data_IF_169899563218
#
_entry.id   IF_169899563218
#
_cell.length_a   1.000
_cell.length_b   1.000
_cell.length_c   1.000
_cell.angle_alpha   90.00
_cell.angle_beta   90.00
_cell.angle_gamma   90.00
#
_symmetry.space_group_name_H-M   'P 1'
#
loop_
_entity.id
_entity.type
_entity.pdbx_description
1 polymer ?
#
# COMPACT_ATOMS: atom_id res chain seq x y z
N UNK A 1 -29.29 21.65 33.16
CA UNK A 1 -29.00 23.03 32.71
C UNK A 1 -27.76 22.72 32.07
N UNK A 2 -27.44 23.22 31.02
CA UNK A 2 -27.73 23.52 29.78
C UNK A 2 -27.50 22.73 28.62
N UNK A 3 -28.37 22.96 27.51
CA UNK A 3 -28.13 22.31 26.48
C UNK A 3 -28.43 23.17 25.45
N UNK A 4 -27.56 23.25 24.38
CA UNK A 4 -27.39 24.48 22.92
C UNK A 4 -26.57 23.17 21.56
N UNK A 5 -27.67 22.86 20.70
CA UNK A 5 -28.72 23.69 19.85
C UNK A 5 -27.65 22.43 18.79
N UNK A 6 -28.14 22.22 17.79
CA UNK A 6 -27.67 22.04 15.99
C UNK A 6 -28.43 22.61 15.34
N UNK A 7 -27.65 23.21 14.45
CA UNK A 7 -28.18 23.99 13.21
C UNK A 7 -28.35 23.04 12.03
N UNK A 8 -29.39 23.18 11.43
CA UNK A 8 -29.57 22.65 9.83
C UNK A 8 -30.38 23.53 8.91
N UNK A 9 -30.48 23.91 7.84
CA UNK A 9 -30.38 24.69 6.45
C UNK A 9 -29.47 25.49 5.93
N UNK A 10 -29.63 25.49 4.49
CA UNK A 10 -30.53 25.14 2.98
C UNK A 10 -30.01 24.82 1.81
N UNK A 11 -30.69 24.46 0.75
CA UNK A 11 -31.61 24.57 -0.52
C UNK A 11 -30.80 26.03 -1.03
N UNK A 12 -30.75 25.76 -2.64
CA UNK A 12 -30.39 26.83 -3.72
C UNK A 12 -30.71 26.36 -4.26
N UNK A 13 -31.87 26.35 -5.34
CA UNK A 13 -32.33 25.84 -6.32
C UNK A 13 -32.22 26.66 -7.62
N UNK A 14 -32.29 26.51 -8.75
CA UNK A 14 -32.87 26.86 -9.96
C UNK A 14 -31.17 27.51 -10.90
N UNK A 15 -31.42 27.16 -12.27
CA UNK A 15 -32.28 26.34 -13.64
C UNK A 15 -31.72 27.23 -15.14
N UNK A 16 -32.28 26.16 -15.93
CA UNK A 16 -32.22 26.29 -17.18
C UNK A 16 -30.52 26.45 -18.12
N UNK A 17 -30.86 25.98 -19.35
CA UNK A 17 -31.65 25.79 -20.35
C UNK A 17 -30.65 25.38 -22.01
N UNK A 18 -31.07 24.14 -22.11
CA UNK A 18 -32.29 24.38 -23.49
C UNK A 18 -31.32 24.18 -24.39
N UNK A 19 -31.85 23.27 -25.47
CA UNK A 19 -31.28 22.91 -27.03
C UNK A 19 -30.55 22.17 -27.18
N UNK A 20 -30.40 21.33 -28.11
CA UNK A 20 -31.26 21.07 -29.73
C UNK A 20 -30.95 19.68 -30.13
N UNK A 21 -31.74 18.93 -30.72
CA UNK A 21 -32.56 18.22 -31.75
C UNK A 21 -31.16 17.95 -32.78
N UNK A 22 -30.81 17.12 -33.25
CA UNK A 22 -30.13 16.36 -33.90
C UNK A 22 -30.93 15.21 -34.62
N UNK A 23 -31.84 14.60 -34.91
CA UNK A 23 -32.48 14.04 -35.82
C UNK A 23 -32.05 14.08 -37.21
N UNK A 24 -31.47 13.47 -37.86
CA UNK A 24 -31.62 13.09 -39.53
C UNK A 24 -31.66 11.71 -40.05
N UNK A 25 -33.08 11.43 -39.96
CA UNK A 25 -33.11 10.31 -40.58
C UNK A 25 -33.66 10.60 -42.45
N UNK A 26 -33.06 10.03 -43.12
CA UNK A 26 -33.82 9.80 -44.28
C UNK A 26 -34.46 10.25 -45.39
N UNK A 27 -33.50 10.97 -46.31
CA UNK A 27 -33.47 11.33 -47.63
C UNK A 27 -32.29 10.35 -48.44
N UNK A 28 -32.22 9.56 -49.47
CA UNK A 28 -32.93 9.68 -50.76
C UNK A 28 -32.57 7.73 -50.65
N UNK A 29 -33.63 7.09 -50.66
CA UNK A 29 -34.08 6.10 -51.83
C UNK A 29 -35.37 6.57 -52.62
N UNK A 30 -34.03 7.20 -53.36
CA UNK A 30 -34.54 7.40 -55.10
C UNK A 30 -33.34 8.07 -56.16
N UNK A 31 -33.30 6.67 -56.86
CA UNK A 31 -32.45 6.67 -58.27
C UNK A 31 -32.01 5.46 -58.57
N UNK A 32 -33.51 4.55 -58.89
CA UNK A 32 -33.68 3.55 -59.67
C UNK A 32 -34.51 4.13 -60.61
N UNK A 33 -33.60 4.17 -62.03
CA UNK A 33 -34.00 3.98 -63.49
C UNK A 33 -32.37 4.42 -64.02
N UNK A 34 -32.31 3.53 -65.30
CA UNK A 34 -30.83 4.00 -66.66
C UNK A 34 -29.58 3.43 -66.13
N UNK A 35 -29.14 1.90 -66.12
CA UNK A 35 -27.97 1.93 -66.19
C UNK A 35 -27.94 0.67 -67.31
N UNK A 36 -28.73 1.01 -68.49
CA UNK A 36 -28.86 -0.44 -69.74
C UNK A 36 -28.19 0.19 -70.45
N UNK A 37 -26.57 -0.07 -70.53
CA UNK A 37 -25.57 -0.56 -71.62
C UNK A 37 -23.90 -1.13 -71.57
N UNK A 38 -23.76 -2.17 -72.18
CA UNK A 38 -22.89 -2.73 -72.29
C UNK A 38 -21.64 -3.63 -71.27
N UNK A 39 -22.59 -4.87 -71.02
CA UNK A 39 -21.60 -5.84 -70.33
C UNK A 39 -20.59 -6.33 -71.41
N UNK A 40 -19.13 -5.91 -71.56
CA UNK A 40 -18.19 -7.05 -71.90
C UNK A 40 -18.02 -7.81 -71.26
N UNK A 41 -17.67 -9.00 -71.58
CA UNK A 41 -17.71 -10.33 -70.14
C UNK A 41 -16.24 -10.26 -69.91
N UNK A 42 -15.29 -9.43 -70.19
CA UNK A 42 -13.88 -9.80 -70.60
C UNK A 42 -13.20 -9.15 -69.12
N UNK A 43 -13.80 -7.77 -68.80
CA UNK A 43 -13.00 -6.84 -67.98
C UNK A 43 -13.61 -7.13 -66.29
N UNK A 44 -14.55 -8.15 -65.74
CA UNK A 44 -15.12 -8.24 -64.61
C UNK A 44 -14.31 -9.18 -63.71
N UNK A 45 -13.35 -10.17 -64.52
CA UNK A 45 -13.04 -11.02 -63.89
C UNK A 45 -11.06 -10.66 -63.34
N UNK A 46 -10.80 -9.22 -63.35
CA UNK A 46 -9.63 -8.81 -63.76
C UNK A 46 -9.96 -7.78 -62.49
N UNK A 47 -11.08 -7.06 -62.13
CA UNK A 47 -10.98 -6.27 -61.16
C UNK A 47 -11.30 -7.08 -59.40
N UNK A 48 -12.31 -7.92 -59.79
CA UNK A 48 -12.55 -9.25 -58.56
C UNK A 48 -11.16 -10.09 -57.97
N UNK A 49 -9.88 -9.61 -58.84
CA UNK A 49 -9.13 -10.44 -58.22
C UNK A 49 -8.12 -9.26 -57.65
N UNK A 50 -8.22 -8.08 -58.30
CA UNK A 50 -7.41 -7.26 -57.66
C UNK A 50 -7.84 -6.70 -55.78
N UNK A 51 -9.12 -6.68 -56.04
CA UNK A 51 -9.81 -6.77 -54.95
C UNK A 51 -10.16 -7.57 -53.92
N UNK A 52 -9.93 -8.74 -54.10
CA UNK A 52 -9.64 -9.84 -53.17
C UNK A 52 -7.60 -9.85 -52.52
N UNK A 53 -7.14 -9.50 -53.75
CA UNK A 53 -5.65 -9.39 -53.41
C UNK A 53 -5.34 -8.46 -52.05
N UNK A 54 -5.88 -7.06 -52.80
CA UNK A 54 -6.04 -5.97 -51.98
C UNK A 54 -6.41 -6.71 -50.27
N UNK A 55 -7.95 -7.02 -50.17
CA UNK A 55 -8.19 -7.54 -48.99
C UNK A 55 -7.19 -8.81 -48.42
N UNK A 56 -7.11 -9.66 -49.18
CA UNK A 56 -5.67 -10.52 -48.24
C UNK A 56 -4.66 -9.65 -48.01
N UNK A 57 -4.05 -8.82 -48.43
CA UNK A 57 -2.94 -8.03 -47.85
C UNK A 57 -3.01 -7.46 -46.62
N UNK A 58 -4.56 -6.66 -46.63
CA UNK A 58 -5.21 -5.64 -45.45
C UNK A 58 -5.24 -6.74 -44.31
N UNK A 59 -5.80 -7.89 -44.52
CA UNK A 59 -5.75 -9.21 -43.18
C UNK A 59 -4.42 -9.58 -43.08
N UNK A 60 -3.34 -9.85 -43.91
CA UNK A 60 -2.17 -9.70 -43.68
C UNK A 60 -1.02 -9.02 -42.50
N UNK A 61 -1.29 -7.46 -43.10
CA UNK A 61 -0.61 -6.42 -42.59
C UNK A 61 -1.85 -6.55 -41.09
N UNK A 62 -3.02 -6.63 -40.61
CA UNK A 62 -3.45 -6.79 -39.33
C UNK A 62 -3.56 -7.83 -38.26
N UNK A 63 -3.13 -8.58 -38.71
CA UNK A 63 -1.87 -9.56 -37.83
C UNK A 63 -1.04 -9.17 -36.69
N UNK A 64 -0.63 -7.87 -37.39
CA UNK A 64 0.98 -7.35 -36.60
C UNK A 64 0.96 -6.24 -35.72
N UNK A 65 -0.58 -6.41 -34.82
CA UNK A 65 -0.54 -4.69 -33.58
C UNK A 65 -1.45 -5.88 -32.78
N UNK A 66 -1.34 -6.71 -32.64
CA UNK A 66 -1.56 -7.44 -30.94
C UNK A 66 -0.60 -7.09 -29.76
N UNK A 67 -1.07 -6.45 -28.53
CA UNK A 67 -0.23 -6.20 -27.69
C UNK A 67 1.20 -5.75 -27.44
N UNK A 68 0.78 -4.40 -27.82
CA UNK A 68 1.58 -3.76 -26.64
C UNK A 68 0.85 -3.67 -25.27
N UNK A 69 1.46 -4.84 -24.66
CA UNK A 69 0.82 -4.85 -23.32
C UNK A 69 1.51 -3.52 -22.47
N UNK A 70 0.20 -3.30 -21.66
CA UNK A 70 0.60 -1.71 -20.62
C UNK A 70 1.52 -2.66 -19.18
N UNK A 71 2.87 -2.67 -19.56
CA UNK A 71 3.50 -3.11 -19.18
C UNK A 71 3.86 -2.03 -18.02
N UNK A 72 2.81 -1.50 -17.43
CA UNK A 72 2.96 -0.45 -16.11
C UNK A 72 4.52 -0.96 -15.78
N UNK A 73 5.19 0.22 -15.34
CA UNK A 73 6.61 -0.47 -15.04
C UNK A 73 5.97 -0.84 -13.10
N UNK A 74 6.27 -1.70 -12.88
CA UNK A 74 5.91 -2.06 -11.26
C UNK A 74 6.53 -1.05 -10.36
N UNK A 75 5.69 0.49 -10.16
CA UNK A 75 6.35 0.95 -8.72
C UNK A 75 5.80 0.83 -7.82
N UNK A 76 6.91 0.58 -6.41
CA UNK A 76 6.48 0.58 -5.56
C UNK A 76 5.93 1.82 -4.38
N UNK A 77 4.54 1.89 -5.03
CA UNK A 77 3.91 2.72 -4.40
C UNK A 77 4.42 3.40 -3.00
N UNK A 78 4.63 2.25 -1.65
CA UNK A 78 4.51 2.54 -0.33
C UNK A 78 5.97 1.30 -0.22
N UNK A 79 6.81 2.02 0.88
CA UNK A 79 8.04 0.89 1.45
C UNK A 79 7.36 0.68 2.87
N UNK A 80 7.30 -0.24 3.59
CA UNK A 80 7.55 -0.46 5.22
C UNK A 80 9.06 -0.23 5.60
N UNK A 81 9.45 0.48 7.01
CA UNK A 81 10.48 0.86 6.93
C UNK A 81 10.64 -0.20 8.11
N UNK A 82 12.14 -0.71 9.01
CA UNK A 82 12.28 -1.37 9.90
C UNK A 82 12.70 -0.35 11.04
N UNK A 83 13.16 -0.48 12.20
CA UNK A 83 13.94 0.39 12.98
C UNK A 83 15.26 0.59 12.08
N UNK A 84 15.89 2.28 12.49
CA UNK A 84 17.71 2.36 12.04
C UNK A 84 17.92 1.77 13.25
N UNK A 85 18.90 1.29 12.36
CA UNK A 85 20.39 0.71 12.75
C UNK A 85 21.78 1.61 12.60
N UNK A 86 22.40 1.84 13.56
CA UNK A 86 23.48 3.07 13.66
C UNK A 86 24.47 1.83 12.72
N UNK A 87 25.48 2.33 12.04
CA UNK A 87 27.03 1.68 11.57
C UNK A 87 28.14 1.59 12.35
N UNK A 88 27.79 2.35 13.61
CA UNK A 88 29.02 2.32 15.13
C UNK A 88 28.44 3.08 16.27
N UNK A 89 28.41 2.59 17.47
CA UNK A 89 27.55 2.99 18.44
C UNK A 89 26.21 3.24 18.85
N UNK A 90 25.58 3.53 19.32
CA UNK A 90 24.40 3.73 19.64
C UNK A 90 23.33 4.74 18.52
N UNK A 91 24.10 5.70 18.06
CA UNK A 91 23.29 6.46 18.20
C UNK A 91 24.43 7.13 16.58
N UNK A 92 23.58 7.61 15.70
CA UNK A 92 24.00 8.53 14.15
C UNK A 92 24.02 8.07 13.10
N UNK A 93 24.67 7.77 12.14
CA UNK A 93 24.12 7.74 10.84
C UNK A 93 24.11 5.76 10.99
N UNK A 94 23.05 5.04 10.11
CA UNK A 94 22.99 3.97 9.86
C UNK A 94 22.00 3.57 8.90
N UNK A 95 21.51 2.56 8.88
CA UNK A 95 20.51 1.39 7.55
C UNK A 95 19.20 1.17 8.33
N UNK A 96 18.32 1.35 8.00
CA UNK A 96 16.99 0.44 8.01
C UNK A 96 16.59 -0.12 6.65
N UNK A 97 15.79 -1.12 6.66
CA UNK A 97 15.74 -1.96 5.99
C UNK A 97 14.17 -1.73 5.70
N UNK A 98 14.14 -1.48 4.25
CA UNK A 98 12.63 -1.28 3.60
C UNK A 98 12.45 -1.94 2.58
N UNK A 99 11.39 -2.46 3.13
CA UNK A 99 10.49 -3.39 2.26
C UNK A 99 9.41 -3.24 1.50
N UNK A 100 9.43 -2.93 0.22
CA UNK A 100 7.64 -2.74 -0.50
C UNK A 100 7.60 -4.20 -1.31
N UNK A 101 6.15 -4.36 -1.13
CA UNK A 101 5.40 -5.75 -1.67
C UNK A 101 4.39 -5.57 -2.16
N UNK A 102 4.10 -5.77 -3.40
CA UNK A 102 2.42 -5.15 -4.29
C UNK A 102 1.88 -6.51 -4.93
N UNK A 103 0.60 -6.15 -4.67
CA UNK A 103 0.14 -8.00 -5.53
C UNK A 103 0.65 -8.28 -6.59
N UNK A 104 1.16 -7.12 -7.68
CA UNK A 104 1.52 -7.66 -9.06
C UNK A 104 2.74 -7.28 -9.54
N UNK A 105 3.49 -7.32 -8.54
CA UNK A 105 4.72 -6.50 -7.99
C UNK A 105 5.86 -7.86 -7.59
N UNK A 106 6.94 -7.93 -8.14
CA UNK A 106 7.91 -8.78 -7.32
C UNK A 106 8.63 -7.93 -6.04
N UNK A 107 8.73 -8.65 -4.67
CA UNK A 107 8.72 -7.68 -3.84
C UNK A 107 10.64 -7.03 -3.22
N UNK A 108 10.84 -5.86 -3.08
CA UNK A 108 11.92 -5.25 -3.23
C UNK A 108 11.95 -5.02 -2.00
N UNK A 109 13.58 -5.17 -1.33
CA UNK A 109 14.19 -5.00 -0.57
C UNK A 109 15.04 -3.63 -1.12
N UNK A 110 15.37 -3.24 -0.08
CA UNK A 110 16.42 -1.82 -0.26
C UNK A 110 16.75 -1.56 0.79
N UNK A 111 18.60 -1.68 1.39
CA UNK A 111 18.44 -0.53 2.92
C UNK A 111 18.89 0.69 2.45
N UNK A 112 18.44 1.77 3.73
CA UNK A 112 17.94 2.94 3.36
C UNK A 112 18.34 3.38 4.40
N UNK A 113 19.82 4.54 3.89
CA UNK A 113 19.91 5.38 4.94
C UNK A 113 19.21 6.36 5.94
N UNK A 114 19.53 6.03 7.40
CA UNK A 114 18.82 7.17 8.07
C UNK A 114 19.94 7.36 9.07
N UNK A 115 19.26 8.36 9.86
CA UNK A 115 20.10 8.98 10.98
C UNK A 115 19.32 8.48 12.17
N UNK A 116 19.98 7.58 13.22
CA UNK A 116 19.59 7.73 14.81
C UNK A 116 20.30 9.07 15.43
N UNK A 117 18.73 9.77 16.27
CA UNK A 117 19.53 11.25 16.49
C UNK A 117 20.77 10.52 17.93
N UNK A 118 21.60 11.78 18.05
CA UNK A 118 22.68 11.64 18.58
C UNK A 118 22.02 12.90 19.29
N UNK A 119 22.23 12.33 20.83
CA UNK A 119 22.30 13.71 21.90
C UNK A 119 23.53 14.78 21.75
N UNK A 120 23.10 15.99 21.53
CA UNK A 120 24.13 16.97 22.04
C UNK A 120 24.97 16.37 22.97
N UNK A 121 26.08 16.92 23.19
CA UNK A 121 26.86 17.11 24.65
C UNK A 121 26.17 17.39 26.04
N UNK A 122 25.72 16.26 26.75
CA UNK A 122 25.34 16.42 27.47
C UNK A 122 23.35 15.86 28.07
N UNK A 123 23.15 16.01 26.60
CA UNK A 123 21.84 15.68 26.06
C UNK A 123 21.62 13.70 26.00
N UNK A 124 20.70 13.51 27.13
CA UNK A 124 20.12 11.66 27.32
C UNK A 124 19.38 11.23 26.14
N UNK A 125 19.10 10.36 25.84
CA UNK A 125 18.53 9.79 24.79
C UNK A 125 18.43 8.49 24.95
N UNK A 126 16.65 8.61 25.47
CA UNK A 126 15.94 7.00 25.78
C UNK A 126 15.17 6.41 24.76
N UNK A 127 15.28 5.48 25.23
CA UNK A 127 14.26 4.23 24.02
C UNK A 127 13.03 5.51 23.92
N UNK A 128 12.74 5.14 22.58
CA UNK A 128 11.09 5.54 22.58
C UNK A 128 10.07 4.92 22.89
N UNK A 129 10.12 3.79 23.62
CA UNK A 129 9.28 3.19 24.07
C UNK A 129 9.61 2.39 25.18
N UNK A 130 8.82 2.62 26.72
CA UNK A 130 9.54 1.87 28.30
C UNK A 130 8.51 0.57 28.07
N UNK A 131 9.00 0.07 29.70
CA UNK A 131 7.82 -0.95 30.11
C UNK A 131 7.36 -0.47 31.15
N UNK A 132 5.66 -0.16 31.01
CA UNK A 132 4.53 -0.28 32.30
C UNK A 132 5.17 -1.13 33.43
N UNK A 133 4.95 -0.31 34.59
CA UNK A 133 4.39 -1.60 35.48
C UNK A 133 2.89 -2.16 35.83
N UNK A 134 2.68 -2.59 36.72
CA UNK A 134 1.33 -2.64 37.35
C UNK A 134 0.82 -1.40 38.11
N UNK A 135 -0.75 -1.03 38.23
CA UNK A 135 -0.85 -0.25 38.86
C UNK A 135 -0.67 -0.54 40.65
N UNK A 136 -0.07 0.58 40.69
CA UNK A 136 -0.34 0.88 42.15
C UNK A 136 -1.56 1.32 42.83
N UNK A 137 -2.83 0.75 43.30
CA UNK A 137 -3.64 1.38 44.00
C UNK A 137 -3.71 1.99 44.56
N UNK A 138 -2.41 2.16 45.28
CA UNK A 138 -2.30 2.97 47.09
C UNK A 138 -1.85 4.18 46.71
N UNK A 139 -0.89 3.89 45.74
CA UNK A 139 -0.71 5.55 45.29
C UNK A 139 -1.35 6.05 43.95
N UNK A 140 -2.25 4.92 43.38
CA UNK A 140 -2.75 5.74 42.08
C UNK A 140 -1.86 5.93 40.89
N UNK A 141 -1.12 4.76 40.91
CA UNK A 141 0.01 5.27 40.33
C UNK A 141 0.95 4.24 38.84
N UNK A 142 1.40 4.15 38.03
CA UNK A 142 1.75 3.68 37.35
C UNK A 142 2.85 4.06 36.45
N UNK A 143 4.19 3.22 36.53
CA UNK A 143 5.52 3.82 36.46
C UNK A 143 6.15 3.11 35.09
N UNK A 144 6.04 3.89 33.95
CA UNK A 144 6.88 3.85 32.76
C UNK A 144 8.41 3.58 32.97
N UNK A 145 9.19 2.69 32.38
CA UNK A 145 10.85 3.08 32.54
C UNK A 145 11.15 2.53 31.28
N UNK A 146 11.92 3.80 30.75
CA UNK A 146 12.69 3.61 29.62
C UNK A 146 14.62 3.61 30.10
N UNK A 147 14.91 3.02 28.70
CA UNK A 147 16.58 2.84 28.59
C UNK A 147 17.47 4.15 28.14
N UNK A 148 18.85 3.79 28.73
CA UNK A 148 19.18 4.93 27.75
C UNK A 148 19.89 4.79 26.38
N UNK A 149 19.76 4.96 25.94
CA UNK A 149 20.26 4.45 24.37
C UNK A 149 21.61 5.57 23.82
N UNK A 150 21.62 6.49 24.15
CA UNK A 150 22.90 7.53 23.91
C UNK A 150 23.01 8.92 25.13
N UNK A 151 23.98 9.11 25.19
CA UNK A 151 24.49 9.60 26.37
C UNK A 151 25.33 9.15 27.59
N UNK A 152 26.26 10.05 28.21
CA UNK A 152 27.23 9.31 28.88
C UNK A 152 26.38 9.27 30.29
N UNK A 153 26.81 7.70 31.67
CA UNK A 153 26.40 7.55 32.74
C UNK A 153 26.23 8.16 33.66
N UNK A 154 27.44 8.79 33.52
CA UNK A 154 28.01 9.59 34.71
C UNK A 154 26.81 11.40 34.91
N UNK A 155 26.57 11.60 33.44
CA UNK A 155 25.46 12.65 33.26
C UNK A 155 24.18 12.39 33.04
N UNK A 156 23.67 10.90 32.59
CA UNK A 156 22.64 10.36 32.23
C UNK A 156 22.07 9.09 33.08
N UNK A 157 21.40 8.88 33.57
CA UNK A 157 20.98 7.95 34.50
C UNK A 157 20.51 6.72 33.58
N UNK A 158 20.86 5.53 33.59
CA UNK A 158 20.56 3.96 32.50
C UNK A 158 19.29 3.90 31.86
N UNK A 159 18.44 3.91 33.60
CA UNK A 159 17.12 3.91 33.09
C UNK A 159 16.43 5.73 33.69
N UNK A 160 15.45 5.72 33.30
CA UNK A 160 14.56 7.01 33.68
C UNK A 160 12.87 6.56 33.94
N UNK A 161 12.41 6.77 34.83
CA UNK A 161 10.80 6.59 35.58
C UNK A 161 9.77 7.75 35.23
N UNK A 162 8.98 7.48 34.47
CA UNK A 162 7.35 8.73 34.06
C UNK A 162 6.73 7.71 34.86
N UNK A 163 6.52 8.86 35.41
CA UNK A 163 4.78 7.84 36.44
C UNK A 163 3.48 8.98 35.97
N UNK A 164 2.59 7.83 36.29
CA UNK A 164 1.12 8.36 35.29
C UNK A 164 -0.25 8.26 36.47
N UNK A 165 -0.99 8.50 36.40
CA UNK A 165 -2.36 8.33 36.88
C UNK A 165 -2.78 7.30 36.67
N UNK A 166 -3.23 5.88 37.01
CA UNK A 166 -3.93 5.15 37.00
C UNK A 166 -5.34 4.84 36.62
N UNK A 167 -6.11 5.66 36.89
CA UNK A 167 -7.47 6.14 37.05
C UNK A 167 -7.23 7.81 36.12
N UNK A 168 -8.63 8.07 35.54
CA UNK A 168 -9.11 8.79 34.87
C UNK A 168 -9.63 9.97 35.99
N UNK A 169 -9.92 11.02 35.30
CA UNK A 169 -10.47 12.11 36.25
C UNK A 169 -12.04 11.44 37.04
N UNK A 170 -12.70 10.86 35.90
CA UNK A 170 -14.11 9.84 35.50
C UNK A 170 -14.21 9.04 36.62
N UNK A 171 -13.35 8.92 37.39
CA UNK A 171 -12.89 7.10 37.97
C UNK A 171 -12.78 6.29 37.00
N UNK A 172 -12.80 6.13 35.78
CA UNK A 172 -12.30 4.97 34.67
C UNK A 172 -11.37 4.60 35.13
N UNK A 173 -10.36 3.04 34.77
CA UNK A 173 -9.14 3.01 34.19
C UNK A 173 -8.62 3.05 33.06
N UNK A 174 -7.57 3.54 33.12
CA UNK A 174 -6.98 4.43 31.65
C UNK A 174 -6.29 3.03 31.26
N UNK A 175 -6.55 2.28 29.67
CA UNK A 175 -5.72 1.68 28.66
C UNK A 175 -4.56 2.17 29.09
N UNK A 176 -3.67 1.20 29.12
CA UNK A 176 -1.73 1.09 29.06
C UNK A 176 -1.84 -0.37 28.46
N UNK A 177 -0.74 -0.28 27.42
CA UNK A 177 -0.56 -1.43 26.38
C UNK A 177 0.59 -1.93 26.84
N UNK A 178 1.13 -3.19 26.57
CA UNK A 178 2.71 -2.81 26.51
C UNK A 178 3.15 -2.74 25.27
N UNK A 179 4.50 -2.90 25.17
CA UNK A 179 5.45 -2.20 23.94
C UNK A 179 5.24 -3.76 22.46
N UNK A 180 4.55 -2.86 21.43
CA UNK A 180 4.04 -3.78 20.63
C UNK A 180 5.16 -4.71 20.02
N UNK A 181 4.87 -5.75 20.13
CA UNK A 181 5.57 -7.29 19.42
C UNK A 181 6.54 -6.72 17.70
N UNK A 182 7.55 -6.92 17.61
CA UNK A 182 8.20 -7.37 16.41
C UNK A 182 6.68 -7.75 15.17
N UNK A 183 6.92 -7.16 14.23
CA UNK A 183 6.28 -8.07 12.92
C UNK A 183 6.63 -9.18 12.32
N UNK A 184 5.29 -10.22 13.16
CA UNK A 184 5.42 -11.89 12.64
C UNK A 184 5.78 -11.34 11.15
N UNK A 185 6.54 -13.38 10.51
CA UNK A 185 6.65 -13.44 9.28
C UNK A 185 5.23 -13.94 8.66
N UNK A 186 5.55 -13.07 7.04
CA UNK A 186 4.56 -12.98 6.08
C UNK A 186 4.23 -13.98 5.86
N UNK A 187 2.87 -14.66 6.38
CA UNK A 187 1.89 -15.89 5.70
C UNK A 187 0.94 -15.54 5.10
N UNK A 188 0.89 -16.38 4.08
CA UNK A 188 -0.73 -15.60 3.07
C UNK A 188 -0.94 -14.45 2.97
N UNK A 189 0.33 -13.59 2.89
CA UNK A 189 0.55 -12.29 2.43
C UNK A 189 -0.47 -11.42 3.57
N UNK A 190 0.08 -12.09 4.64
CA UNK A 190 -0.83 -11.77 6.24
C UNK A 190 0.46 -11.37 7.03
N UNK A 191 0.97 -10.23 7.90
CA UNK A 191 1.46 -10.35 9.27
C UNK A 191 0.81 -9.36 10.01
N UNK A 192 0.95 -9.41 11.08
CA UNK A 192 0.43 -9.12 12.54
C UNK A 192 1.58 -8.87 13.58
N UNK A 193 0.97 -7.98 13.94
CA UNK A 193 1.96 -7.46 15.83
C UNK A 193 0.64 -7.23 16.52
N UNK A 194 1.33 -7.72 17.64
CA UNK A 194 0.37 -7.70 18.87
C UNK A 194 1.56 -6.90 20.36
N UNK A 195 0.25 -6.66 21.12
CA UNK A 195 0.71 -6.00 22.02
C UNK A 195 -0.50 -6.56 23.62
N UNK A 196 0.01 -6.49 24.91
CA UNK A 196 -0.97 -6.98 25.97
C UNK A 196 -2.02 -5.76 26.73
N UNK A 197 -3.06 -5.75 26.87
CA UNK A 197 -3.19 -4.59 27.46
C UNK A 197 -3.01 -5.21 29.36
N UNK A 198 -2.17 -4.13 29.64
CA UNK A 198 -1.72 -4.07 31.53
C UNK A 198 -2.32 -4.06 32.14
N UNK A 199 -3.54 -2.86 31.73
CA UNK A 199 -4.22 -2.21 32.31
C UNK A 199 -5.82 -1.68 31.77
N UNK A 200 -6.79 -1.94 32.29
CA UNK A 200 -8.19 -1.12 32.15
C UNK A 200 -9.29 -2.39 31.57
N UNK A 201 -10.36 -2.29 31.72
CA UNK A 201 -11.36 -3.19 31.19
C UNK A 201 -12.11 -2.90 29.97
N UNK A 202 -12.13 -1.73 29.83
CA UNK A 202 -13.42 -1.24 28.90
C UNK A 202 -11.99 -0.48 27.95
N UNK A 203 -11.16 -0.92 27.15
CA UNK A 203 -10.56 -0.13 26.60
C UNK A 203 -10.42 -0.88 24.94
N UNK A 204 -10.89 0.20 23.90
CA UNK A 204 -11.22 -0.25 22.75
C UNK A 204 -9.94 -1.35 22.17
N UNK A 205 -10.38 -2.66 21.97
CA UNK A 205 -8.80 -3.61 21.92
C UNK A 205 -7.87 -3.42 20.79
N UNK A 206 -7.11 -2.53 20.73
CA UNK A 206 -6.35 -2.78 19.33
C UNK A 206 -5.16 -3.19 20.17
N UNK A 207 -5.22 -4.60 19.87
CA UNK A 207 -4.29 -5.40 20.90
C UNK A 207 -3.61 -6.09 19.50
N UNK A 208 -4.41 -6.30 18.67
CA UNK A 208 -3.38 -7.03 17.15
C UNK A 208 -3.79 -5.66 16.24
N UNK A 209 -2.90 -5.10 15.47
CA UNK A 209 -2.74 -4.74 13.83
C UNK A 209 -2.47 -5.71 12.87
N UNK A 210 -3.28 -5.98 12.26
CA UNK A 210 -3.01 -6.92 10.66
C UNK A 210 -2.77 -6.08 9.45
N UNK A 211 -1.37 -6.23 8.59
CA UNK A 211 -1.20 -5.86 7.81
C UNK A 211 -1.15 -6.41 6.48
N UNK A 212 -1.32 -6.47 5.66
CA UNK A 212 -1.06 -6.68 4.22
C UNK A 212 0.69 -7.43 3.79
N UNK A 213 1.13 -7.90 3.82
CA UNK A 213 2.85 -8.23 3.44
C UNK A 213 2.24 -9.12 1.69
N UNK A 214 3.20 -9.54 1.36
CA UNK A 214 3.15 -10.97 0.15
C UNK A 214 3.91 -12.22 0.37
N UNK A 215 3.98 -12.85 -0.13
CA UNK A 215 5.24 -13.84 0.12
C UNK A 215 5.88 -14.07 -0.60
N UNK A 216 7.11 -14.43 -0.51
CA UNK A 216 8.44 -14.45 -1.78
C UNK A 216 7.55 -16.24 -2.08
N UNK A 217 6.90 -16.09 -3.17
CA UNK A 217 7.06 -17.66 -4.05
C UNK A 217 8.10 -17.67 -4.32
N UNK A 218 9.45 -17.98 -3.66
CA UNK A 218 10.36 -18.76 -4.62
C UNK A 218 10.06 -19.99 -5.26
N UNK A 219 10.13 -19.39 -6.47
CA UNK A 219 9.87 -20.06 -7.68
C UNK A 219 10.54 -21.60 -6.94
N UNK A 220 10.18 -22.81 -7.21
CA UNK A 220 10.71 -24.10 -7.10
C UNK A 220 10.82 -24.23 -8.40
N UNK A 221 11.88 -24.39 -8.80
CA UNK A 221 12.39 -24.90 -10.24
C UNK A 221 14.03 -25.55 -9.82
N UNK A 222 13.77 -26.69 -9.89
CA UNK A 222 14.71 -27.75 -10.01
C UNK A 222 14.12 -29.03 -10.02
N UNK A 223 13.72 -29.04 -10.97
CA UNK A 223 13.32 -30.61 -11.58
C UNK A 223 14.17 -30.55 -13.49
N UNK A 224 15.62 -31.25 -12.76
CA UNK A 224 16.22 -31.44 -13.90
C UNK A 224 17.91 -31.70 -13.97
N UNK A 225 18.46 -32.74 -13.99
CA UNK A 225 18.38 -33.44 -14.43
C UNK A 225 19.28 -34.44 -14.03
N UNK A 226 19.03 -35.83 -13.58
CA UNK A 226 19.84 -36.94 -13.71
C UNK A 226 20.12 -37.74 -14.74
N UNK A 227 20.15 -37.52 -15.74
CA UNK A 227 20.93 -38.26 -16.93
C UNK A 227 22.12 -39.34 -16.08
N UNK A 228 21.30 -40.16 -15.87
CA UNK A 228 22.21 -41.65 -15.69
C UNK A 228 22.38 -42.37 -17.19
N UNK A 229 23.68 -42.30 -16.68
CA UNK A 229 24.67 -43.76 -17.59
C UNK A 229 23.54 -44.73 -17.82
N UNK A 230 23.46 -45.20 -19.01
CA UNK A 230 23.56 -46.62 -19.33
C UNK A 230 24.34 -46.83 -20.72
N UNK A 231 25.34 -47.39 -21.26
CA UNK A 231 25.52 -48.01 -21.85
C UNK A 231 26.50 -47.76 -23.28
#
# INVERSE_FOLDING_TARGET
MLRKQLKPGGRGSSGGVGGGLGDSGGWWRLCQRKIAAACRPKVIARFLGAVLVAALVILLVSKGLSQRRRGGACRCAKFTYSQCQPYEGACGQGVKKAFCQQKRCQPRRKLVRCSVPCGRAGECIYEPTGSWSSCDRERNAIVNTRRLVDGTVNNCPLEVTTTMRCVKRDGSMKCIYSKWTKWSKCIDGIRHKTRQLIQGSDCDQITRIVQNCAIHRRHRESSSNSDSVIR
#
